data_IF_232709917374
#
_entry.id   IF_232709917374
#
_cell.length_a   1.000
_cell.length_b   1.000
_cell.length_c   1.000
_cell.angle_alpha   90.00
_cell.angle_beta   90.00
_cell.angle_gamma   90.00
#
_symmetry.space_group_name_H-M   'P 1'
#
loop_
_entity.id
_entity.type
_entity.pdbx_description
1 polymer ?
#
# COMPACT_ATOMS: atom_id res chain seq x y z
N UNK A 1 51.50 -31.03 19.51
CA UNK A 1 50.62 -29.53 19.03
C UNK A 1 51.36 -28.59 19.50
N UNK A 2 52.17 -27.77 18.68
CA UNK A 2 52.71 -26.90 19.13
C UNK A 2 51.77 -25.14 19.62
N UNK A 3 52.60 -24.71 20.31
CA UNK A 3 51.77 -23.47 20.82
C UNK A 3 51.46 -22.95 19.68
N UNK A 4 52.21 -22.84 18.65
CA UNK A 4 51.98 -21.82 17.92
C UNK A 4 51.17 -21.91 16.86
N UNK A 5 50.21 -23.49 16.96
CA UNK A 5 49.20 -23.80 16.24
C UNK A 5 47.89 -23.50 16.76
N UNK A 6 47.96 -23.36 17.77
CA UNK A 6 46.90 -22.84 18.92
C UNK A 6 46.23 -21.29 19.21
N UNK A 7 47.73 -20.90 19.00
CA UNK A 7 47.49 -18.92 18.78
C UNK A 7 46.67 -18.86 17.77
N UNK A 8 47.33 -19.40 16.13
CA UNK A 8 46.72 -19.02 14.79
C UNK A 8 45.27 -19.73 14.30
N UNK A 9 45.34 -20.88 15.24
CA UNK A 9 43.41 -20.99 15.54
C UNK A 9 42.90 -19.87 15.82
N UNK A 10 43.40 -19.50 17.27
CA UNK A 10 42.47 -18.41 18.48
C UNK A 10 42.32 -16.99 17.21
N UNK A 11 43.47 -16.64 16.22
CA UNK A 11 43.32 -15.41 15.94
C UNK A 11 42.36 -15.52 14.70
N UNK A 12 42.46 -16.91 13.92
CA UNK A 12 41.09 -17.06 12.89
C UNK A 12 39.92 -17.25 13.16
N UNK A 13 39.80 -17.95 14.64
CA UNK A 13 38.46 -17.97 15.13
C UNK A 13 37.86 -16.41 15.50
N UNK A 14 38.57 -15.59 16.22
CA UNK A 14 38.34 -14.11 16.52
C UNK A 14 38.19 -13.40 15.03
N UNK A 15 38.67 -13.48 14.24
CA UNK A 15 38.53 -12.85 12.79
C UNK A 15 37.40 -13.10 12.00
N UNK A 16 36.90 -14.25 12.20
CA UNK A 16 36.01 -14.72 11.53
C UNK A 16 34.59 -14.11 12.65
N UNK A 17 34.88 -14.22 13.99
CA UNK A 17 33.67 -13.63 14.43
C UNK A 17 33.51 -11.90 14.78
N UNK A 18 34.57 -11.35 14.05
CA UNK A 18 34.67 -9.64 14.14
C UNK A 18 33.71 -9.60 12.51
N UNK A 19 34.57 -10.36 11.39
CA UNK A 19 33.44 -10.25 10.67
C UNK A 19 31.91 -10.08 10.26
N UNK A 20 31.46 -11.47 10.77
CA UNK A 20 30.45 -11.83 10.87
C UNK A 20 29.61 -11.28 11.88
N UNK A 21 30.04 -10.24 12.75
CA UNK A 21 29.56 -8.98 13.39
C UNK A 21 29.59 -7.81 12.80
N UNK A 22 30.41 -7.86 11.63
CA UNK A 22 30.45 -6.24 10.97
C UNK A 22 29.52 -6.36 10.14
N UNK A 23 28.64 -7.88 9.67
CA UNK A 23 27.71 -7.76 8.61
C UNK A 23 26.24 -7.76 8.91
N UNK A 24 25.83 -7.89 10.43
CA UNK A 24 25.19 -7.14 10.59
C UNK A 24 24.63 -5.95 10.67
N UNK A 25 23.76 -5.68 9.49
CA UNK A 25 23.44 -4.56 9.38
C UNK A 25 21.59 -4.41 10.36
N UNK A 26 21.61 -3.44 11.37
CA UNK A 26 20.11 -2.82 11.63
C UNK A 26 19.12 -3.35 10.55
N UNK A 27 18.75 -4.82 11.12
CA UNK A 27 17.05 -4.38 10.34
C UNK A 27 16.42 -3.28 10.39
N UNK A 28 16.71 -2.68 8.98
CA UNK A 28 15.20 -1.58 9.00
C UNK A 28 14.11 -2.21 9.49
N UNK A 29 13.24 -1.88 10.47
CA UNK A 29 11.73 -2.23 10.16
C UNK A 29 11.14 -2.01 9.36
N UNK A 30 10.76 -2.33 8.35
CA UNK A 30 9.81 -1.53 7.31
C UNK A 30 8.62 -1.67 8.38
N UNK A 31 7.69 -0.78 8.22
CA UNK A 31 6.72 -0.04 8.84
C UNK A 31 5.35 -1.31 8.11
N UNK A 32 5.42 -1.92 9.69
CA UNK A 32 4.34 -3.53 9.17
C UNK A 32 2.91 -2.21 8.87
N UNK A 33 2.57 -1.80 8.23
CA UNK A 33 1.74 -0.59 8.06
C UNK A 33 1.88 -0.20 6.18
N UNK A 34 3.06 -0.55 5.28
CA UNK A 34 2.53 -0.55 4.16
C UNK A 34 1.41 -0.93 3.65
N UNK A 35 0.53 -0.41 2.88
CA UNK A 35 -0.39 -1.56 1.86
C UNK A 35 -0.24 -1.18 0.46
N UNK A 36 -0.62 -2.11 -0.20
CA UNK A 36 -0.48 -1.32 -1.63
C UNK A 36 -2.00 -0.84 -2.17
N UNK A 37 -1.97 0.38 -2.58
CA UNK A 37 -2.97 0.98 -3.28
C UNK A 37 -3.14 0.95 -4.71
N UNK A 38 -4.29 1.42 -5.05
CA UNK A 38 -4.80 1.14 -6.32
C UNK A 38 -5.76 2.62 -6.70
N UNK A 39 -4.97 3.12 -8.06
CA UNK A 39 -6.14 4.55 -8.61
C UNK A 39 -6.62 4.29 -9.89
N UNK A 40 -7.51 3.75 -10.09
CA UNK A 40 -8.16 3.56 -11.24
C UNK A 40 -9.95 3.71 -11.17
N UNK A 41 -10.31 5.14 -11.81
CA UNK A 41 -11.28 5.06 -11.84
C UNK A 41 -12.73 4.64 -12.28
N UNK A 42 -11.86 4.23 -13.80
CA UNK A 42 -12.61 4.02 -14.79
C UNK A 42 -13.05 2.30 -14.57
N UNK A 43 -12.42 1.67 -13.86
CA UNK A 43 -12.11 -0.08 -13.60
C UNK A 43 -13.20 0.54 -12.04
N UNK A 44 -12.73 0.76 -10.98
CA UNK A 44 -13.31 1.01 -10.11
C UNK A 44 -14.72 1.32 -9.53
N UNK A 45 -15.17 2.68 -10.23
CA UNK A 45 -16.53 3.18 -10.29
C UNK A 45 -17.22 2.48 -11.15
N UNK A 46 -16.65 2.28 -12.69
CA UNK A 46 -17.51 2.14 -13.60
C UNK A 46 -17.33 0.64 -14.50
N UNK A 47 -16.34 -0.23 -13.89
CA UNK A 47 -16.00 -1.93 -14.26
C UNK A 47 -16.56 -2.62 -14.10
N UNK A 48 -16.62 -3.58 -14.61
CA UNK A 48 -17.55 -4.95 -14.00
C UNK A 48 -16.84 -5.55 -12.72
N UNK A 49 -17.72 -5.58 -12.01
CA UNK A 49 -17.09 -6.00 -10.20
C UNK A 49 -16.58 -7.02 -10.39
N UNK A 50 -17.21 -8.34 -10.68
CA UNK A 50 -17.08 -10.08 -11.38
C UNK A 50 -15.67 -10.06 -11.71
N UNK A 51 -15.04 -9.06 -12.55
CA UNK A 51 -13.24 -9.03 -13.14
C UNK A 51 -12.67 -8.71 -11.83
N UNK A 52 -12.87 -7.18 -11.30
CA UNK A 52 -11.87 -6.03 -10.47
C UNK A 52 -11.76 -6.64 -9.66
N UNK A 53 -12.44 -7.34 -8.94
CA UNK A 53 -12.39 -7.65 -7.01
C UNK A 53 -11.50 -8.70 -7.14
N UNK A 54 -11.49 -9.58 -8.08
CA UNK A 54 -11.04 -10.66 -8.19
C UNK A 54 -9.52 -10.40 -8.28
N UNK A 55 -9.30 -9.29 -8.90
CA UNK A 55 -7.84 -8.73 -9.41
C UNK A 55 -7.06 -7.77 -7.97
N UNK A 56 -8.07 -7.01 -7.35
CA UNK A 56 -7.94 -6.70 -6.29
C UNK A 56 -7.35 -7.29 -5.01
N UNK A 57 -8.06 -8.99 -5.01
CA UNK A 57 -7.47 -9.13 -3.98
C UNK A 57 -6.15 -9.90 -4.07
N UNK A 58 -6.10 -10.65 -5.74
CA UNK A 58 -5.20 -11.31 -5.94
C UNK A 58 -3.82 -10.26 -6.15
N UNK A 59 -4.06 -9.27 -5.83
CA UNK A 59 -2.64 -8.00 -6.07
C UNK A 59 -2.43 -7.49 -4.29
N UNK A 60 -3.40 -8.11 -3.98
CA UNK A 60 -3.26 -7.78 -1.88
C UNK A 60 -3.56 -6.51 -2.13
N UNK A 61 -4.16 -5.29 -2.78
CA UNK A 61 -4.76 -4.07 -2.65
C UNK A 61 -5.41 -3.91 -1.32
N UNK A 62 -5.26 -3.20 -0.34
CA UNK A 62 -5.84 -3.08 0.42
C UNK A 62 -6.39 -1.24 0.52
N UNK A 63 -5.83 -0.45 -0.12
CA UNK A 63 -6.60 0.61 -0.43
C UNK A 63 -6.87 1.21 -1.89
N UNK A 64 -7.94 1.12 -2.09
CA UNK A 64 -8.64 2.40 -3.40
C UNK A 64 -8.75 3.28 -3.08
N UNK A 65 -8.14 4.46 -3.92
CA UNK A 65 -8.46 5.86 -3.94
C UNK A 65 -9.14 5.86 -5.47
N UNK A 66 -10.63 7.14 -4.93
CA UNK A 66 -11.47 7.37 -5.97
C UNK A 66 -11.64 8.72 -6.22
N UNK A 67 -11.78 8.86 -7.57
CA UNK A 67 -12.20 10.74 -7.53
C UNK A 67 -13.59 10.67 -7.61
N UNK A 68 -13.60 11.46 -6.53
CA UNK A 68 -15.22 12.20 -6.31
C UNK A 68 -15.49 13.65 -7.19
N UNK A 69 -16.22 13.19 -8.20
CA UNK A 69 -16.20 13.99 -9.24
C UNK A 69 -17.92 14.91 -8.72
N UNK A 70 -17.32 16.54 -8.48
CA UNK A 70 -18.65 17.41 -8.55
C UNK A 70 -19.73 17.30 -9.15
N UNK A 71 -19.29 17.90 -10.78
CA UNK A 71 -20.22 17.92 -11.81
C UNK A 71 -19.84 17.69 -13.02
N UNK A 72 -20.02 17.42 -13.82
CA UNK A 72 -19.84 17.23 -15.51
C UNK A 72 -20.18 15.90 -15.92
N UNK A 73 -19.99 15.12 -16.90
CA UNK A 73 -20.54 14.01 -16.94
C UNK A 73 -20.86 13.31 -16.41
N UNK A 74 -19.96 12.96 -15.25
CA UNK A 74 -19.62 11.84 -13.74
C UNK A 74 -20.14 12.87 -12.65
N UNK A 75 -20.65 13.73 -12.60
CA UNK A 75 -20.72 14.30 -11.52
C UNK A 75 -21.62 14.09 -10.55
N UNK A 76 -21.76 14.21 -9.30
CA UNK A 76 -22.50 13.78 -8.28
C UNK A 76 -23.67 15.01 -8.71
N UNK A 77 -23.37 16.10 -9.07
CA UNK A 77 -24.41 17.19 -8.71
C UNK A 77 -25.21 17.51 -9.98
N UNK A 78 -25.95 16.88 -9.90
CA UNK A 78 -26.84 16.86 -11.76
C UNK A 78 -27.39 18.25 -12.40
N UNK A 79 -27.50 18.91 -11.10
CA UNK A 79 -28.22 20.22 -11.14
C UNK A 79 -27.83 20.87 -9.98
N UNK A 80 -27.91 22.53 -10.30
CA UNK A 80 -27.27 23.54 -8.55
C UNK A 80 -28.40 22.98 -7.66
N UNK A 81 -27.93 22.57 -6.82
CA UNK A 81 -28.34 22.12 -5.07
C UNK A 81 -29.24 23.32 -4.06
N UNK A 82 -29.98 23.29 -3.92
CA UNK A 82 -31.06 24.19 -3.12
C UNK A 82 -30.32 24.52 -1.98
N UNK A 83 -30.04 23.56 -0.90
CA UNK A 83 -28.62 23.24 -0.06
C UNK A 83 -27.67 22.34 -0.17
N UNK A 84 -26.19 22.87 -0.45
CA UNK A 84 -24.90 22.57 -0.99
C UNK A 84 -24.53 21.72 0.28
N UNK A 85 -24.54 22.18 1.14
CA UNK A 85 -24.45 21.09 2.48
C UNK A 85 -25.42 20.03 3.04
N UNK A 86 -26.20 19.43 2.22
CA UNK A 86 -27.22 18.69 2.76
C UNK A 86 -27.03 17.51 1.88
N UNK A 87 -26.38 16.50 2.31
CA UNK A 87 -26.05 15.45 1.41
C UNK A 87 -27.34 14.81 0.58
N UNK A 88 -28.55 15.00 1.22
CA UNK A 88 -29.83 14.34 0.91
C UNK A 88 -30.88 15.54 0.01
N UNK A 89 -29.73 16.80 -0.33
CA UNK A 89 -30.42 17.26 -1.76
C UNK A 89 -30.65 16.49 -2.56
N UNK A 90 -31.66 16.75 -3.41
CA UNK A 90 -32.30 15.62 -4.42
C UNK A 90 -31.60 16.50 -6.02
N UNK A 91 -30.47 17.44 -5.86
CA UNK A 91 -29.78 17.61 -6.84
C UNK A 91 -28.45 16.79 -6.70
N UNK A 92 -28.01 15.98 -5.79
CA UNK A 92 -27.05 15.08 -5.83
C UNK A 92 -27.73 13.78 -6.31
N UNK A 93 -27.09 12.89 -7.02
CA UNK A 93 -27.05 11.44 -6.90
C UNK A 93 -25.78 10.45 -6.86
N UNK A 94 -26.19 9.90 -6.43
CA UNK A 94 -24.83 8.92 -5.00
C UNK A 94 -24.51 7.94 -5.23
N UNK A 95 -25.13 6.96 -6.51
CA UNK A 95 -25.16 6.16 -7.11
C UNK A 95 -24.28 5.76 -7.56
N UNK A 96 -22.95 6.42 -7.71
CA UNK A 96 -21.97 5.58 -8.08
C UNK A 96 -21.01 5.62 -7.07
N UNK A 97 -21.19 5.92 -5.93
CA UNK A 97 -20.57 6.00 -4.65
C UNK A 97 -20.65 5.29 -3.30
N UNK A 98 -22.08 5.24 -3.41
CA UNK A 98 -23.06 4.05 -2.64
C UNK A 98 -23.27 2.85 -2.72
#
# INVERSE_FOLDING_TARGET
>A
MTARARLVRGLTALACVVICSAVVSPAVSASPNITTGIYDDAQILYGNPDKVFPILRETHTGLIRVSLWWGGANGVAKRRPAQPTNPNDPAYEWATYD
#
